data_IF_688554217341
#
_entry.id   IF_688554217341
#
_cell.length_a   1.000
_cell.length_b   1.000
_cell.length_c   1.000
_cell.angle_alpha   90.00
_cell.angle_beta   90.00
_cell.angle_gamma   90.00
#
_symmetry.space_group_name_H-M   'P 1'
#
loop_
_entity.id
_entity.type
_entity.pdbx_description
1 polymer ?
#
# COMPACT_ATOMS: atom_id res chain seq x y z
N UNK A 1 -16.08 -13.11 -5.69
CA UNK A 1 -17.60 -11.68 -6.20
C UNK A 1 -17.07 -10.67 -5.54
N UNK A 2 -17.25 -9.60 -5.90
CA UNK A 2 -16.69 -7.50 -5.80
C UNK A 2 -17.51 -7.80 -4.51
N UNK A 3 -16.58 -6.63 -3.62
CA UNK A 3 -17.11 -6.43 -2.12
C UNK A 3 -17.76 -5.59 -2.38
N UNK A 4 -18.78 -5.75 -1.28
CA UNK A 4 -20.17 -5.01 -1.38
C UNK A 4 -19.87 -3.42 -1.24
N UNK A 5 -18.75 -2.95 -0.33
CA UNK A 5 -18.37 -1.43 0.10
C UNK A 5 -17.18 -1.26 -1.63
N UNK A 6 -17.15 -1.71 -2.42
CA UNK A 6 -16.46 -1.86 -3.50
C UNK A 6 -16.88 -1.59 -5.17
N UNK A 7 -16.49 -1.31 -6.15
CA UNK A 7 -16.62 -1.41 -7.60
C UNK A 7 -15.21 -1.98 -8.45
N UNK A 8 -15.31 -3.02 -8.56
CA UNK A 8 -14.86 -4.13 -9.61
C UNK A 8 -14.92 -3.77 -11.01
N UNK A 9 -13.62 -3.24 -11.49
CA UNK A 9 -13.81 -2.78 -13.09
C UNK A 9 -12.91 -3.45 -13.43
N UNK A 10 -12.81 -4.45 -14.50
CA UNK A 10 -12.01 -5.20 -14.85
C UNK A 10 -10.95 -5.94 -13.33
N UNK A 11 -9.55 -5.09 -13.69
CA UNK A 11 -8.32 -5.57 -12.75
C UNK A 11 -8.12 -4.53 -11.74
N UNK A 12 -9.06 -3.27 -11.71
CA UNK A 12 -9.24 -2.15 -11.01
C UNK A 12 -10.37 -2.83 -9.96
N UNK A 13 -9.69 -2.73 -8.69
CA UNK A 13 -11.07 -2.08 -7.57
C UNK A 13 -10.55 -0.98 -6.60
N UNK A 14 -11.92 -0.46 -6.29
CA UNK A 14 -11.90 0.71 -6.01
C UNK A 14 -13.09 0.78 -5.16
N UNK A 15 -12.51 1.30 -3.90
CA UNK A 15 -13.28 0.78 -2.33
C UNK A 15 -13.65 2.78 -2.05
N UNK A 16 -14.76 3.01 -1.42
CA UNK A 16 -14.79 4.01 -0.81
C UNK A 16 -14.28 4.09 0.73
N UNK A 17 -14.81 3.08 1.79
CA UNK A 17 -14.75 2.92 2.67
C UNK A 17 -13.82 1.29 2.83
N UNK A 18 -12.58 1.35 2.95
CA UNK A 18 -11.83 -0.11 3.78
C UNK A 18 -12.26 -0.94 4.93
N UNK A 19 -12.80 -1.61 4.51
CA UNK A 19 -12.32 -2.23 6.35
C UNK A 19 -11.47 -3.66 6.06
N UNK A 20 -10.02 -3.81 6.32
CA UNK A 20 -9.26 -4.61 6.17
C UNK A 20 -9.48 -6.29 6.46
N UNK A 21 -10.39 -6.90 7.19
CA UNK A 21 -11.11 -7.90 7.17
C UNK A 21 -11.53 -8.53 6.27
N UNK A 22 -12.26 -7.76 5.09
CA UNK A 22 -12.84 -8.18 3.38
C UNK A 22 -12.03 -8.94 2.83
N UNK A 23 -10.75 -8.90 3.10
CA UNK A 23 -9.97 -8.82 1.94
C UNK A 23 -9.49 -10.23 1.31
N UNK A 24 -10.45 -11.66 2.35
CA UNK A 24 -10.14 -13.35 2.41
C UNK A 24 -10.69 -13.41 0.68
N UNK A 25 -10.90 -12.83 -0.36
CA UNK A 25 -11.44 -13.31 -1.29
C UNK A 25 -11.10 -12.68 -2.62
N UNK A 26 -10.01 -11.54 -2.59
CA UNK A 26 -9.69 -10.99 -3.71
C UNK A 26 -8.88 -11.78 -4.24
N UNK A 27 -8.51 -11.80 -5.72
CA UNK A 27 -8.07 -12.75 -6.70
C UNK A 27 -6.26 -12.27 -7.38
N UNK A 28 -5.60 -12.88 -7.38
CA UNK A 28 -4.51 -12.47 -8.17
C UNK A 28 -4.60 -11.28 -9.47
N UNK A 29 -5.60 -11.45 -10.37
CA UNK A 29 -5.89 -10.72 -11.24
C UNK A 29 -5.98 -8.69 -10.95
N UNK A 30 -6.00 -8.67 -9.99
CA UNK A 30 -6.01 -7.24 -9.62
C UNK A 30 -4.73 -6.66 -9.75
N UNK A 31 -4.58 -5.73 -10.64
CA UNK A 31 -3.61 -4.74 -11.29
C UNK A 31 -3.90 -3.21 -10.54
N UNK A 32 -4.90 -3.05 -10.17
CA UNK A 32 -4.78 -1.70 -9.95
C UNK A 32 -5.69 -1.86 -8.21
N UNK A 33 -5.40 -1.19 -7.22
CA UNK A 33 -6.31 -0.99 -6.02
C UNK A 33 -6.63 -0.09 -5.65
N UNK A 34 -7.10 0.99 -5.48
CA UNK A 34 -7.86 2.55 -5.02
C UNK A 34 -8.55 2.46 -3.91
N UNK A 35 -8.17 2.82 -2.34
CA UNK A 35 -8.94 3.16 -1.55
C UNK A 35 -9.11 4.51 -0.92
N UNK A 36 -10.78 5.14 -0.44
CA UNK A 36 -10.75 6.78 -0.56
C UNK A 36 -10.96 6.49 1.46
N UNK A 37 -10.63 5.67 2.27
CA UNK A 37 -10.63 5.41 3.40
C UNK A 37 -10.43 4.61 4.02
N UNK A 38 -9.23 3.98 4.89
CA UNK A 38 -9.20 3.09 5.33
C UNK A 38 -9.54 3.03 6.99
N UNK A 39 -10.21 1.76 7.38
CA UNK A 39 -10.78 1.85 8.93
C UNK A 39 -10.37 0.56 9.11
N UNK A 40 -10.10 0.48 10.88
CA UNK A 40 -9.81 -0.35 11.60
C UNK A 40 -8.61 -0.85 11.49
N UNK A 41 -7.81 -2.12 12.24
CA UNK A 41 -6.61 -2.36 11.68
C UNK A 41 -5.81 -2.77 10.63
N UNK A 42 -5.13 -2.30 10.43
CA UNK A 42 -3.90 -2.71 9.21
C UNK A 42 -3.62 -4.23 9.10
N UNK A 43 -4.37 -5.07 7.90
CA UNK A 43 -4.07 -6.28 8.24
C UNK A 43 -2.36 -6.63 6.89
N UNK A 44 -1.66 -6.99 7.78
CA UNK A 44 -0.53 -7.41 7.06
C UNK A 44 -0.33 -8.30 5.75
N UNK A 45 -1.56 -8.79 6.12
CA UNK A 45 -1.90 -9.72 4.79
C UNK A 45 -2.71 -9.64 3.81
N UNK A 46 -3.21 -8.18 3.99
CA UNK A 46 -3.98 -8.15 3.00
C UNK A 46 -4.24 -7.92 1.28
N UNK A 47 -2.74 -7.82 1.33
CA UNK A 47 -1.93 -8.07 0.03
C UNK A 47 -1.44 -9.19 -0.86
N UNK A 48 -1.15 -10.11 0.22
CA UNK A 48 -0.29 -10.96 -0.01
C UNK A 48 -0.67 -12.04 -1.72
N UNK A 49 -2.00 -11.89 -1.70
CA UNK A 49 -2.45 -12.60 -2.79
C UNK A 49 -2.58 -12.04 -4.21
N UNK A 50 -2.04 -10.58 -3.87
CA UNK A 50 -2.51 -9.43 -4.93
C UNK A 50 -1.08 -9.31 -5.66
N UNK A 51 -0.43 -10.02 -5.93
CA UNK A 51 1.19 -10.14 -6.52
C UNK A 51 1.15 -9.56 -7.34
N UNK A 52 0.36 -9.42 -8.73
CA UNK A 52 0.60 -8.45 -9.75
C UNK A 52 0.46 -7.33 -9.73
N UNK A 53 -0.20 -6.70 -8.87
CA UNK A 53 -0.30 -4.92 -8.14
C UNK A 53 0.56 -3.97 -8.88
N UNK A 54 0.18 -3.34 -9.98
CA UNK A 54 0.62 -2.34 -10.45
C UNK A 54 0.68 -1.07 -9.97
N UNK A 55 -0.62 -0.80 -9.78
CA UNK A 55 -0.66 0.77 -8.85
C UNK A 55 -1.31 0.21 -7.14
N UNK A 56 -1.18 1.34 -6.14
CA UNK A 56 -1.81 1.06 -4.76
C UNK A 56 -2.05 2.15 -4.38
N UNK A 57 -3.11 2.59 -4.26
CA UNK A 57 -3.81 3.95 -3.69
C UNK A 57 -4.32 4.17 -2.39
N UNK A 58 -4.06 3.93 -1.32
CA UNK A 58 -4.99 4.38 0.16
C UNK A 58 -4.82 5.53 0.57
N UNK A 59 -5.73 6.62 0.60
CA UNK A 59 -5.14 7.47 1.29
C UNK A 59 -6.46 7.89 1.99
N UNK A 60 -6.42 9.32 2.86
CA UNK A 60 -7.63 9.42 3.61
C UNK A 60 -7.82 8.59 4.90
N UNK A 61 -6.68 7.91 5.50
CA UNK A 61 -7.27 6.51 6.06
C UNK A 61 -6.38 6.52 7.35
N UNK A 62 -6.29 6.07 7.99
CA UNK A 62 -5.74 6.05 9.33
C UNK A 62 -4.70 4.93 9.82
N UNK A 63 -3.84 4.84 9.01
CA UNK A 63 -2.95 4.12 8.69
C UNK A 63 -1.35 4.51 9.65
N UNK A 64 -1.11 4.67 10.64
CA UNK A 64 -0.18 4.83 11.34
C UNK A 64 1.31 4.50 11.48
N UNK A 65 1.05 3.39 10.85
CA UNK A 65 2.68 2.94 11.15
C UNK A 65 2.79 1.54 10.15
N UNK A 66 3.71 1.40 9.38
CA UNK A 66 4.07 0.42 8.46
C UNK A 66 4.42 -0.86 8.92
N UNK A 67 4.19 -2.16 9.33
CA UNK A 67 5.00 -3.05 9.45
C UNK A 67 6.01 -3.27 8.14
N UNK A 68 6.83 -4.18 9.00
CA UNK A 68 8.77 -4.10 8.58
C UNK A 68 9.01 -4.89 8.38
N UNK A 69 10.10 -5.43 7.64
CA UNK A 69 11.19 -6.90 7.22
C UNK A 69 9.79 -8.01 6.85
N UNK A 70 9.92 -9.14 7.49
CA UNK A 70 9.67 -9.95 7.61
C UNK A 70 7.62 -9.97 7.26
N UNK A 71 7.63 -9.24 7.83
CA UNK A 71 6.03 -8.48 8.09
C UNK A 71 5.75 -7.47 7.07
N UNK A 72 6.29 -6.90 6.71
CA UNK A 72 6.41 -5.96 5.29
C UNK A 72 4.60 -6.24 4.55
N UNK A 73 4.04 -4.98 4.81
CA UNK A 73 2.84 -4.82 3.51
C UNK A 73 3.35 -5.70 2.45
N UNK A 74 4.23 -5.02 1.60
CA UNK A 74 4.37 -5.18 0.41
C UNK A 74 5.64 -6.47 0.36
N UNK A 75 5.82 -7.19 1.12
CA UNK A 75 7.18 -8.15 0.56
C UNK A 75 6.95 -9.51 -0.45
N UNK A 76 5.59 -9.14 -1.28
CA UNK A 76 5.45 -10.02 -2.26
C UNK A 76 4.79 -9.00 -3.57
N UNK A 77 5.06 -7.44 -3.64
CA UNK A 77 4.49 -6.55 -4.36
C UNK A 77 5.49 -5.92 -5.02
N UNK A 78 6.67 -7.20 -5.82
CA UNK A 78 7.72 -6.72 -6.78
C UNK A 78 7.10 -6.25 -8.47
N UNK A 79 5.80 -6.13 -8.77
CA UNK A 79 5.37 -5.31 -9.54
C UNK A 79 4.76 -3.85 -9.49
N UNK A 80 4.84 -3.48 -8.56
CA UNK A 80 3.80 -2.35 -7.81
C UNK A 80 4.92 -1.37 -8.07
N UNK A 81 4.47 0.08 -9.40
CA UNK A 81 5.07 1.27 -9.43
C UNK A 81 4.75 2.26 -9.35
N UNK A 82 3.89 2.33 -8.72
CA UNK A 82 2.93 3.74 -8.10
C UNK A 82 2.43 3.10 -7.00
N UNK A 83 2.64 3.65 -5.64
CA UNK A 83 2.22 3.36 -4.25
C UNK A 83 1.81 5.27 -3.90
N UNK A 84 0.50 5.46 -3.44
CA UNK A 84 0.32 6.72 -3.05
C UNK A 84 -0.40 6.05 -1.42
N UNK A 85 0.18 6.71 -0.27
CA UNK A 85 -0.34 7.04 0.77
C UNK A 85 -0.46 7.87 1.67
N UNK A 86 -0.91 8.75 0.58
CA UNK A 86 -1.09 10.50 1.51
C UNK A 86 -2.00 10.46 1.73
N UNK A 87 -2.44 11.81 2.59
CA UNK A 87 -3.32 12.04 3.84
C UNK A 87 -3.56 10.95 4.79
N UNK A 88 -2.72 9.95 5.11
CA UNK A 88 -2.85 8.92 6.47
C UNK A 88 -1.86 9.48 7.51
N UNK A 89 -1.87 8.93 8.61
CA UNK A 89 -1.26 9.43 9.89
C UNK A 89 0.43 8.92 10.28
N UNK A 90 0.60 8.56 8.99
CA UNK A 90 2.03 8.07 9.39
C UNK A 90 3.31 9.00 10.11
N UNK A 91 3.61 8.83 11.16
CA UNK A 91 4.28 9.39 12.19
C UNK A 91 6.07 9.27 11.65
N UNK A 92 5.96 7.64 11.46
CA UNK A 92 7.48 7.03 11.13
C UNK A 92 7.36 5.65 10.08
N UNK A 93 8.43 5.48 9.21
CA UNK A 93 8.76 5.29 8.08
C UNK A 93 9.59 4.10 9.12
N UNK A 94 9.36 2.09 9.05
CA UNK A 94 10.53 1.79 9.90
C UNK A 94 11.88 1.16 8.45
N UNK A 95 12.84 1.08 9.56
CA UNK A 95 13.83 0.56 8.44
C UNK A 95 13.47 -0.59 7.49
N UNK A 96 13.87 -0.04 6.25
CA UNK A 96 13.46 -1.22 4.98
C UNK A 96 11.87 -1.32 5.14
N UNK A 97 11.01 -0.03 5.45
CA UNK A 97 9.79 -0.08 5.34
C UNK A 97 8.82 -0.27 4.17
N UNK A 98 9.68 -0.49 2.63
CA UNK A 98 9.05 -0.65 1.15
C UNK A 98 10.22 -1.78 1.15
N UNK A 99 10.02 -2.80 1.86
CA UNK A 99 10.83 -4.37 1.18
C UNK A 99 10.06 -4.76 0.45
N UNK A 100 10.66 -5.09 -0.28
CA UNK A 100 9.69 -6.66 -1.93
C UNK A 100 9.36 -5.11 -2.63
N UNK A 101 9.38 -4.20 -2.67
CA UNK A 101 8.76 -2.78 -4.18
C UNK A 101 10.03 -2.51 -4.66
N UNK A 102 10.52 -3.73 -5.33
CA UNK A 102 11.69 -3.41 -6.43
C UNK A 102 11.60 -2.56 -7.68
N UNK A 103 10.46 -2.80 -8.14
CA UNK A 103 10.43 -1.87 -9.66
C UNK A 103 9.83 -0.53 -9.06
N UNK A 104 9.48 0.15 -7.68
CA UNK A 104 8.81 0.83 -8.15
C UNK A 104 9.29 2.32 -8.53
N UNK A 105 8.23 3.24 -9.20
CA UNK A 105 8.71 4.17 -9.42
C UNK A 105 8.29 5.43 -8.95
N UNK A 106 7.36 5.71 -8.12
CA UNK A 106 6.72 6.35 -7.23
C UNK A 106 5.95 6.49 -5.99
N UNK A 107 6.44 7.34 -4.59
CA UNK A 107 6.14 7.06 -3.77
C UNK A 107 5.44 8.37 -3.22
N UNK A 108 4.16 8.49 -3.47
CA UNK A 108 3.37 9.73 -2.40
C UNK A 108 3.06 9.41 -1.15
N UNK A 109 3.86 10.23 -0.27
CA UNK A 109 3.75 10.62 1.85
C UNK A 109 2.92 11.54 1.67
N UNK A 110 2.70 12.53 1.05
CA UNK A 110 2.21 13.86 1.33
C UNK A 110 1.68 13.63 2.32
N UNK A 111 0.93 14.75 2.86
CA UNK A 111 -0.03 15.03 4.53
C UNK A 111 0.10 14.27 5.26
N UNK A 112 0.71 13.37 5.95
CA UNK A 112 1.29 12.31 6.32
C UNK A 112 2.02 13.17 7.68
N UNK A 113 2.19 13.09 9.26
CA UNK A 113 2.55 13.35 10.16
C UNK A 113 4.58 13.00 10.33
N UNK A 114 5.01 12.65 9.32
CA UNK A 114 6.05 12.33 9.57
C UNK A 114 7.12 12.62 10.24
N UNK A 115 7.33 12.33 11.37
CA UNK A 115 8.43 12.38 11.89
C UNK A 115 10.45 12.20 11.99
N UNK A 116 10.16 10.45 11.36
CA UNK A 116 11.02 9.80 11.56
C UNK A 116 11.17 8.74 10.19
N UNK A 117 12.32 8.29 9.67
CA UNK A 117 12.39 7.93 8.26
C UNK A 117 13.22 6.92 8.85
N UNK A 118 13.21 5.47 8.95
CA UNK A 118 14.23 4.76 8.84
C UNK A 118 14.96 4.57 7.73
N UNK A 119 16.45 4.09 8.55
CA UNK A 119 17.11 4.16 7.29
C UNK A 119 17.18 3.23 6.31
N UNK A 120 17.39 3.55 5.14
CA UNK A 120 17.13 2.38 3.89
C UNK A 120 15.71 2.11 3.40
N UNK A 121 14.87 2.73 4.26
CA UNK A 121 13.62 2.41 3.69
C UNK A 121 12.96 2.16 2.15
N UNK A 122 13.28 2.53 1.31
CA UNK A 122 13.57 2.65 0.25
C UNK A 122 14.95 1.70 -0.59
N UNK A 123 15.55 1.10 0.00
CA UNK A 123 16.09 0.16 0.06
C UNK A 123 16.53 -0.56 -1.40
N UNK A 124 15.18 -1.60 -1.65
CA UNK A 124 14.93 -2.33 -3.04
C UNK A 124 14.53 -1.13 -3.68
N UNK A 125 14.17 -0.59 -3.61
CA UNK A 125 13.41 0.34 -5.00
C UNK A 125 14.42 1.02 -5.64
N UNK A 126 15.26 0.43 -6.46
CA UNK A 126 16.18 1.01 -7.22
C UNK A 126 16.01 1.76 -8.46
N UNK A 127 14.54 1.52 -8.80
CA UNK A 127 13.91 2.20 -10.33
C UNK A 127 13.23 3.23 -9.53
N UNK A 128 13.06 4.15 -8.20
CA UNK A 128 12.34 5.40 -7.76
C UNK A 128 12.83 6.60 -8.49
N UNK A 129 11.90 7.43 -8.49
CA UNK A 129 12.01 8.34 -10.12
C UNK A 129 11.18 9.76 -9.07
N UNK A 130 10.05 9.32 -8.33
CA UNK A 130 9.50 10.02 -7.34
C UNK A 130 9.35 9.91 -6.20
N UNK A 131 9.29 11.04 -5.68
CA UNK A 131 9.28 10.86 -4.07
C UNK A 131 8.96 12.12 -3.49
N UNK A 132 7.59 12.07 -2.86
CA UNK A 132 6.93 13.14 -2.10
C UNK A 132 6.70 12.48 -0.83
N UNK A 133 6.81 13.51 0.11
CA UNK A 133 6.94 13.44 2.04
C UNK A 133 6.05 14.82 2.28
#
# INVERSE_FOLDING_TARGET
ACPPQCKCLGHTLICNHLNWSVFRNLSESILAFTSRHTNGKLDNTAFLLMARLISLTLTHGLIKSLPSGANSLFKNQGRLLYLDLSYNQIESLPQNGFYGLTVLKSINLTNNPLLNIGRGFISDSNRLTSLSL
#
